data_IF_149487899786
#
_entry.id   IF_149487899786
#
_cell.length_a   1.000
_cell.length_b   1.000
_cell.length_c   1.000
_cell.angle_alpha   90.00
_cell.angle_beta   90.00
_cell.angle_gamma   90.00
#
_symmetry.space_group_name_H-M   'P 1'
#
loop_
_entity.id
_entity.type
_entity.pdbx_description
1 polymer ?
#
# COMPACT_ATOMS: atom_id res chain seq x y z
N UNK A 1 12.44 -6.52 -9.05
CA UNK A 1 12.44 -4.68 -8.35
C UNK A 1 10.66 -5.13 -7.90
N UNK A 2 9.79 -5.37 -8.74
CA UNK A 2 8.76 -5.79 -8.25
C UNK A 2 8.20 -7.37 -7.00
N UNK A 3 9.05 -7.43 -6.80
CA UNK A 3 8.96 -8.45 -5.93
C UNK A 3 9.38 -8.29 -4.90
N UNK A 4 10.31 -6.99 -4.19
CA UNK A 4 10.83 -6.38 -3.03
C UNK A 4 9.36 -5.12 -2.59
N UNK A 5 8.42 -5.20 -3.59
CA UNK A 5 7.40 -4.17 -2.47
C UNK A 5 6.69 -5.29 -2.64
N UNK A 6 6.06 -5.92 -3.30
CA UNK A 6 5.19 -7.12 -3.03
C UNK A 6 5.64 -7.66 -1.97
N UNK A 7 6.88 -7.95 -1.33
CA UNK A 7 7.27 -8.61 -0.08
C UNK A 7 6.92 -7.52 1.27
N UNK A 8 7.29 -6.52 0.94
CA UNK A 8 7.35 -5.24 1.88
C UNK A 8 5.63 -5.51 2.16
N UNK A 9 4.38 -5.06 1.30
CA UNK A 9 2.89 -5.28 1.44
C UNK A 9 2.84 -6.52 2.15
N UNK A 10 3.08 -7.30 1.62
CA UNK A 10 2.48 -8.45 2.31
C UNK A 10 3.11 -8.51 3.97
N UNK A 11 4.37 -8.66 4.09
CA UNK A 11 4.35 -8.02 5.42
C UNK A 11 3.76 -7.24 6.61
N UNK A 12 3.40 -5.78 5.57
CA UNK A 12 2.41 -5.30 6.40
C UNK A 12 0.87 -5.59 6.75
N UNK A 13 0.69 -6.20 5.51
CA UNK A 13 -0.74 -7.24 5.62
C UNK A 13 -0.74 -8.19 6.55
N UNK A 14 0.34 -8.98 7.06
CA UNK A 14 0.43 -10.01 8.14
C UNK A 14 0.30 -9.65 9.29
N UNK A 15 0.80 -8.52 9.79
CA UNK A 15 0.95 -7.94 10.88
C UNK A 15 -0.49 -6.71 11.03
N UNK A 16 -1.34 -6.83 9.75
CA UNK A 16 -2.06 -5.35 9.97
C UNK A 16 -3.12 -6.17 11.12
N UNK A 17 -3.54 -5.22 12.18
CA UNK A 17 -4.69 -4.61 12.80
C UNK A 17 -4.99 -3.28 12.80
N UNK A 18 -6.66 -3.32 12.30
CA UNK A 18 -7.45 -2.17 11.91
C UNK A 18 -7.61 -0.91 13.00
N UNK A 19 -7.43 -2.43 14.44
CA UNK A 19 -7.98 -1.29 15.50
C UNK A 19 -6.56 0.01 16.06
N UNK A 20 -5.50 -0.30 15.62
CA UNK A 20 -4.26 -0.03 15.70
C UNK A 20 -3.69 1.48 15.10
N UNK A 21 -3.25 2.46 15.31
CA UNK A 21 -2.88 3.71 14.36
C UNK A 21 -2.06 2.80 13.69
N UNK A 22 -2.53 3.38 12.60
CA UNK A 22 -1.61 3.19 11.35
C UNK A 22 -0.01 3.95 11.45
N UNK A 23 1.30 3.14 11.20
CA UNK A 23 2.40 3.15 11.50
C UNK A 23 2.86 4.00 10.77
N UNK A 24 2.65 3.88 8.78
CA UNK A 24 2.97 4.46 8.18
C UNK A 24 1.63 4.23 6.91
N UNK A 25 2.42 4.74 5.74
CA UNK A 25 1.28 4.83 4.39
C UNK A 25 0.87 3.56 4.25
N UNK A 26 1.76 2.57 4.28
CA UNK A 26 0.84 1.23 3.82
C UNK A 26 -0.29 0.85 5.07
N UNK A 27 0.08 0.71 6.46
CA UNK A 27 -0.92 0.54 7.11
C UNK A 27 -2.13 1.18 7.03
N UNK A 28 -2.04 2.84 6.60
CA UNK A 28 -2.80 3.65 6.96
C UNK A 28 -4.05 3.22 5.32
N UNK A 29 -3.39 3.10 3.99
CA UNK A 29 -3.61 2.40 3.05
C UNK A 29 -5.15 0.70 3.31
N UNK A 30 -3.99 0.01 3.88
CA UNK A 30 -4.85 -1.39 4.22
C UNK A 30 -6.03 -0.70 4.93
N UNK A 31 -5.90 0.02 6.04
CA UNK A 31 -6.98 0.26 7.06
C UNK A 31 -8.10 1.07 5.96
N UNK A 32 -8.05 1.84 4.95
CA UNK A 32 -8.73 2.71 4.07
C UNK A 32 -9.04 1.17 3.08
N UNK A 33 -8.55 0.12 3.11
CA UNK A 33 -8.79 -0.80 2.29
C UNK A 33 -10.22 -1.99 3.20
N UNK A 34 -9.87 -1.99 4.52
CA UNK A 34 -10.80 -3.00 5.67
C UNK A 34 -11.61 -2.33 5.40
N UNK A 35 -12.06 -0.56 5.63
CA UNK A 35 -13.16 0.02 5.86
C UNK A 35 -13.99 0.21 4.80
N UNK A 36 -13.77 -0.16 3.61
CA UNK A 36 -13.94 -0.35 2.20
C UNK A 36 -15.47 -1.57 1.78
N UNK A 37 -16.32 -0.65 2.09
CA UNK A 37 -17.50 -1.84 1.50
C UNK A 37 -18.48 -1.67 -0.04
N UNK A 38 -17.69 -0.26 -0.24
CA UNK A 38 -18.44 -0.14 -1.91
C UNK A 38 -17.45 -1.03 -2.74
N UNK A 39 -18.37 -2.47 -3.63
CA UNK A 39 -17.58 -3.65 -4.37
C UNK A 39 -16.97 -2.41 -5.93
N UNK A 40 -17.62 -1.31 -6.32
CA UNK A 40 -16.93 -0.67 -6.88
C UNK A 40 -16.25 0.00 -6.95
N UNK A 41 -15.44 0.21 -5.42
CA UNK A 41 -14.27 1.25 -5.19
C UNK A 41 -12.94 0.41 -5.66
N UNK A 42 -11.69 1.25 -6.36
CA UNK A 42 -10.84 1.27 -6.38
C UNK A 42 -10.00 0.69 -5.00
N UNK A 43 -10.29 0.83 -3.75
CA UNK A 43 -9.98 0.12 -2.46
C UNK A 43 -10.88 -1.47 -2.14
N UNK A 44 -11.28 -1.48 -3.12
CA UNK A 44 -12.42 -2.75 -2.62
C UNK A 44 -11.47 -4.11 -2.64
N UNK A 45 -11.19 -5.23 -1.35
CA UNK A 45 -10.59 -6.19 -1.03
C UNK A 45 -9.22 -6.51 -1.91
N UNK A 46 -9.42 -7.72 -2.88
CA UNK A 46 -7.82 -7.50 -3.16
C UNK A 46 -7.48 -6.16 -4.46
N UNK A 47 -8.42 -6.12 -4.71
CA UNK A 47 -8.00 -4.42 -6.13
C UNK A 47 -7.80 -3.49 -5.19
N UNK A 48 -7.78 -3.54 -4.03
CA UNK A 48 -7.31 -2.33 -3.37
C UNK A 48 -5.84 -2.50 -2.91
N UNK A 49 -5.84 -3.98 -2.47
CA UNK A 49 -4.58 -4.26 -2.15
C UNK A 49 -3.14 -4.69 -3.58
N UNK A 50 -3.45 -4.81 -4.22
CA UNK A 50 -3.06 -4.39 -5.92
C UNK A 50 -2.74 -3.12 -6.04
N UNK A 51 -4.22 -1.87 -6.24
CA UNK A 51 -3.50 -0.63 -6.23
C UNK A 51 -2.28 -0.25 -4.99
N UNK A 52 -2.36 -1.04 -4.07
CA UNK A 52 -1.52 -0.46 -2.88
C UNK A 52 0.25 -0.81 -3.27
N UNK A 53 0.15 -1.96 -4.21
CA UNK A 53 1.36 -2.48 -4.47
C UNK A 53 1.70 -1.72 -5.70
N UNK A 54 0.99 -0.96 -6.82
CA UNK A 54 1.16 -0.29 -7.46
C UNK A 54 1.83 1.38 -7.41
N UNK A 55 1.11 1.83 -6.09
CA UNK A 55 1.50 2.90 -5.57
C UNK A 55 2.65 3.18 -4.75
N UNK A 56 3.15 2.51 -3.82
CA UNK A 56 4.02 2.19 -3.40
C UNK A 56 5.53 1.94 -4.01
N UNK A 57 5.04 1.02 -5.10
CA UNK A 57 6.44 1.51 -6.52
C UNK A 57 6.49 2.38 -7.19
N UNK A 58 5.38 2.79 -7.75
CA UNK A 58 5.51 4.02 -7.91
C UNK A 58 5.88 5.78 -7.33
N UNK A 59 6.15 5.60 -6.20
CA UNK A 59 6.10 6.51 -5.21
C UNK A 59 7.70 6.38 -4.99
N UNK A 60 8.19 4.68 -4.65
CA UNK A 60 9.26 4.85 -4.36
C UNK A 60 10.34 5.29 -6.03
N UNK A 61 10.01 4.52 -6.92
CA UNK A 61 10.98 4.91 -7.85
C UNK A 61 10.80 6.29 -8.52
N UNK A 62 9.58 7.18 -8.22
CA UNK A 62 9.69 8.77 -8.50
C UNK A 62 10.27 9.24 -7.59
N UNK A 63 10.15 8.69 -6.42
CA UNK A 63 11.19 9.98 -5.54
C UNK A 63 12.57 9.68 -4.90
N UNK A 64 12.50 8.46 -5.79
CA UNK A 64 14.58 7.71 -5.66
C UNK A 64 14.52 8.81 -7.35
N UNK A 65 14.41 8.75 -8.14
CA UNK A 65 14.84 9.16 -9.31
C UNK A 65 15.05 11.05 -9.26
N UNK A 66 13.98 11.86 -8.57
CA UNK A 66 13.97 13.25 -8.32
C UNK A 66 14.39 13.74 -7.72
N UNK A 67 14.80 13.32 -6.55
CA UNK A 67 15.55 13.46 -5.23
C UNK A 67 16.78 13.30 -5.74
N UNK A 68 17.40 12.11 -5.99
CA UNK A 68 18.90 11.91 -5.85
C UNK A 68 19.36 12.86 -7.41
N UNK A 69 18.20 13.44 -8.00
CA UNK A 69 19.20 13.92 -9.08
C UNK A 69 19.04 15.35 -8.94
N UNK A 70 18.94 15.64 -7.66
CA UNK A 70 19.02 17.00 -7.24
C UNK A 70 20.09 17.10 -6.47
#
# INVERSE_FOLDING_TARGET
MHEIFYRYVENHRKNFSPDNPPQDFIDAYLKKISETTDKTSSFFGENGVESLRLTVSDLFIAGSETTASS
#
